data_IF_592534513437
#
_entry.id   IF_592534513437
#
_cell.length_a   1.000
_cell.length_b   1.000
_cell.length_c   1.000
_cell.angle_alpha   90.00
_cell.angle_beta   90.00
_cell.angle_gamma   90.00
#
_symmetry.space_group_name_H-M   'P 1'
#
loop_
_entity.id
_entity.type
_entity.pdbx_description
1 polymer ?
#
# COMPACT_ATOMS: atom_id res chain seq x y z
N UNK A 1 12.51 -17.26 5.27
CA UNK A 1 11.37 -18.08 5.05
C UNK A 1 11.99 -18.79 3.57
N UNK A 2 11.44 -19.88 3.39
CA UNK A 2 11.77 -21.01 2.75
C UNK A 2 11.16 -20.82 1.80
N UNK A 3 11.76 -20.45 0.77
CA UNK A 3 11.39 -20.06 -0.94
C UNK A 3 10.46 -21.09 -1.40
N UNK A 4 9.17 -20.94 -1.89
CA UNK A 4 8.34 -22.47 -2.74
C UNK A 4 9.30 -23.29 -3.27
N UNK A 5 8.78 -24.18 -3.43
CA UNK A 5 9.30 -25.21 -4.12
C UNK A 5 9.64 -25.08 -5.83
N UNK A 6 10.56 -25.69 -6.36
CA UNK A 6 10.87 -25.18 -8.21
C UNK A 6 9.51 -25.19 -8.55
N UNK A 7 8.78 -26.23 -8.46
CA UNK A 7 6.79 -26.10 -9.27
C UNK A 7 6.49 -24.35 -9.22
N UNK A 8 6.64 -24.16 -8.11
CA UNK A 8 5.89 -22.38 -7.70
C UNK A 8 6.74 -21.61 -9.32
N UNK A 9 8.27 -21.89 -8.11
CA UNK A 9 9.28 -20.83 -9.09
C UNK A 9 9.06 -20.61 -10.96
N UNK A 10 8.65 -22.28 -11.35
CA UNK A 10 8.36 -22.33 -13.05
C UNK A 10 7.08 -21.63 -13.21
N UNK A 11 5.85 -21.62 -12.04
CA UNK A 11 4.44 -20.65 -12.73
C UNK A 11 4.52 -19.54 -12.24
N UNK A 12 5.86 -18.77 -12.14
CA UNK A 12 5.79 -17.13 -12.12
C UNK A 12 7.49 -16.62 -12.53
N UNK A 13 7.19 -15.72 -12.89
CA UNK A 13 8.28 -15.21 -13.73
C UNK A 13 9.23 -15.10 -12.57
N UNK A 14 11.04 -14.88 -13.09
CA UNK A 14 11.86 -14.33 -12.11
C UNK A 14 11.75 -13.30 -11.63
N UNK A 15 11.19 -12.22 -11.80
CA UNK A 15 11.13 -11.01 -11.13
C UNK A 15 10.09 -11.09 -10.16
N UNK A 16 8.71 -12.02 -10.21
CA UNK A 16 7.92 -11.84 -9.43
C UNK A 16 8.53 -12.41 -7.99
N UNK A 17 9.65 -13.84 -8.45
CA UNK A 17 9.91 -14.49 -7.57
C UNK A 17 11.04 -13.71 -6.73
N UNK A 18 11.72 -12.70 -7.31
CA UNK A 18 12.41 -12.05 -6.91
C UNK A 18 11.97 -11.02 -5.84
N UNK A 19 10.82 -10.37 -6.42
CA UNK A 19 10.30 -9.84 -5.46
C UNK A 19 10.18 -9.76 -4.29
N UNK A 20 9.06 -11.47 -4.35
CA UNK A 20 8.55 -12.44 -3.24
C UNK A 20 9.72 -12.96 -2.17
N UNK A 21 10.72 -13.05 -2.67
CA UNK A 21 12.17 -13.08 -1.82
C UNK A 21 11.93 -11.61 -0.79
N UNK A 22 12.64 -10.88 -1.38
CA UNK A 22 13.05 -9.78 -1.01
C UNK A 22 11.85 -8.96 0.06
N UNK A 23 10.32 -9.21 -0.14
CA UNK A 23 9.46 -8.72 0.65
C UNK A 23 9.14 -10.17 1.95
N UNK A 24 9.73 -11.24 1.91
CA UNK A 24 9.50 -12.28 2.55
C UNK A 24 10.66 -12.45 3.45
N UNK A 25 12.01 -11.61 3.15
CA UNK A 25 13.20 -11.46 3.90
C UNK A 25 12.89 -10.43 4.80
N UNK A 26 12.57 -9.49 4.21
CA UNK A 26 11.64 -7.71 4.96
C UNK A 26 10.69 -8.43 6.06
N UNK A 27 10.18 -9.83 6.03
CA UNK A 27 9.35 -9.76 7.15
C UNK A 27 7.99 -9.63 6.50
N UNK A 28 7.66 -9.23 5.33
CA UNK A 28 6.05 -8.25 5.15
C UNK A 28 4.71 -9.56 4.58
N UNK A 29 5.94 -10.52 4.28
CA UNK A 29 5.14 -11.12 3.34
C UNK A 29 5.68 -13.21 3.75
N UNK A 30 4.27 -13.61 3.92
CA UNK A 30 4.62 -14.91 4.04
C UNK A 30 4.24 -16.19 2.65
N UNK A 31 4.85 -17.08 2.21
CA UNK A 31 4.48 -18.23 1.29
C UNK A 31 3.60 -19.34 2.45
N UNK A 32 2.69 -20.49 2.03
CA UNK A 32 2.47 -21.23 2.60
C UNK A 32 1.64 -22.23 1.75
N UNK A 33 1.54 -23.48 1.22
CA UNK A 33 0.72 -24.13 0.39
C UNK A 33 0.49 -23.19 -1.10
N UNK A 34 1.79 -22.48 -1.55
CA UNK A 34 1.77 -21.72 -2.63
C UNK A 34 0.36 -20.82 -2.29
N UNK A 35 0.15 -20.01 -1.35
CA UNK A 35 -0.71 -18.77 -1.12
C UNK A 35 0.56 -17.90 -0.20
N UNK A 36 0.57 -16.97 -1.38
CA UNK A 36 1.20 -15.64 -0.88
C UNK A 36 0.54 -14.85 0.08
N UNK A 37 0.75 -14.76 1.04
CA UNK A 37 -0.45 -13.42 2.35
C UNK A 37 0.38 -12.44 2.69
N UNK A 38 0.02 -11.43 3.29
CA UNK A 38 1.16 -10.12 3.99
C UNK A 38 0.60 -10.82 5.12
N UNK A 39 1.96 -10.99 6.37
CA UNK A 39 2.05 -10.93 7.18
C UNK A 39 1.40 -9.56 8.31
N UNK A 40 1.40 -9.99 9.83
CA UNK A 40 0.86 -8.66 10.59
C UNK A 40 1.66 -7.03 10.36
N UNK A 41 3.02 -7.60 10.33
CA UNK A 41 3.43 -6.39 9.62
C UNK A 41 3.16 -5.82 8.29
N UNK A 42 3.36 -6.97 7.46
CA UNK A 42 2.94 -5.97 5.78
C UNK A 42 1.76 -5.97 5.64
N UNK A 43 1.13 -6.38 6.20
CA UNK A 43 -0.53 -5.31 6.57
C UNK A 43 -0.42 -3.98 6.98
N UNK A 44 0.55 -3.76 8.04
CA UNK A 44 0.46 -2.53 8.83
C UNK A 44 1.07 -1.35 7.64
N UNK A 45 1.96 -2.14 6.87
CA UNK A 45 3.05 -1.48 5.78
C UNK A 45 2.35 -1.34 4.72
N UNK A 46 1.53 -2.41 3.87
CA UNK A 46 0.77 -1.95 3.19
C UNK A 46 -0.14 -0.98 3.42
N UNK A 47 -1.16 -0.72 4.47
CA UNK A 47 -2.42 -0.21 5.23
C UNK A 47 -1.69 1.52 4.84
N UNK A 48 -0.38 1.79 5.42
CA UNK A 48 0.31 2.85 5.83
C UNK A 48 0.52 3.31 4.06
N UNK A 49 1.10 2.63 2.91
CA UNK A 49 1.03 2.82 1.75
C UNK A 49 -0.14 3.44 1.17
N UNK A 50 -0.84 2.94 1.21
CA UNK A 50 -2.39 2.79 0.34
C UNK A 50 -3.26 4.08 1.05
N UNK A 51 -2.75 4.74 2.86
CA UNK A 51 -3.28 5.80 3.21
C UNK A 51 -2.47 6.56 2.84
N UNK A 52 -1.13 6.68 2.35
CA UNK A 52 -0.57 7.66 2.32
C UNK A 52 -0.80 8.22 0.60
N UNK A 53 -1.15 6.88 -0.11
CA UNK A 53 -2.26 7.59 -1.82
C UNK A 53 -3.25 7.91 -1.70
N UNK A 54 -3.70 7.60 -0.92
CA UNK A 54 -5.30 8.36 -0.61
C UNK A 54 -5.47 10.03 0.05
N UNK A 55 -4.60 9.95 0.65
CA UNK A 55 -4.37 11.19 1.03
C UNK A 55 -3.57 11.92 -0.24
N UNK A 56 -2.47 11.80 -0.69
CA UNK A 56 -1.74 12.41 -1.95
C UNK A 56 -2.89 12.78 -2.73
N UNK A 57 -4.40 11.75 -3.30
CA UNK A 57 -5.42 11.64 -3.80
C UNK A 57 -6.27 13.12 -4.09
N UNK A 58 -6.58 12.98 -2.35
CA UNK A 58 -7.67 14.02 -1.58
C UNK A 58 -6.87 14.85 -1.53
N UNK A 59 -5.40 15.51 -1.28
CA UNK A 59 -4.67 16.91 -1.99
C UNK A 59 -4.59 17.06 -2.98
N UNK A 60 -4.29 16.25 -4.14
CA UNK A 60 -3.97 17.01 -5.44
C UNK A 60 -5.61 17.29 -6.14
N UNK A 61 -6.59 16.54 -5.81
CA UNK A 61 -7.56 16.97 -6.14
C UNK A 61 -8.13 18.14 -5.45
N UNK A 62 -8.17 18.33 -3.67
CA UNK A 62 -8.58 19.66 -3.36
C UNK A 62 -8.14 20.64 -3.46
N UNK A 63 -6.87 20.88 -3.24
CA UNK A 63 -5.74 22.26 -3.48
C UNK A 63 -4.63 22.16 -4.37
N UNK A 64 -5.04 21.11 -5.36
CA UNK A 64 -3.88 21.41 -6.69
C UNK A 64 -5.32 21.21 -7.99
N UNK A 65 -6.27 21.05 -7.89
CA UNK A 65 -7.51 21.29 -8.72
C UNK A 65 -7.12 20.29 -9.64
N UNK A 66 -7.05 18.86 -9.66
CA UNK A 66 -6.79 17.91 -10.16
C UNK A 66 -7.76 17.04 -10.71
N UNK A 67 -8.06 16.73 -11.79
CA UNK A 67 -9.52 15.62 -11.77
C UNK A 67 -9.03 14.62 -11.20
N UNK A 68 -9.72 13.69 -10.55
CA UNK A 68 -10.25 12.70 -10.12
C UNK A 68 -9.14 11.60 -10.69
N UNK A 69 -9.81 11.28 -11.93
CA UNK A 69 -9.48 10.27 -13.01
C UNK A 69 -8.04 10.82 -13.09
N UNK A 70 -7.33 11.54 -13.23
CA UNK A 70 -6.03 12.23 -13.28
C UNK A 70 -4.86 11.72 -12.29
N UNK A 71 -5.33 11.76 -10.85
CA UNK A 71 -4.26 11.97 -9.58
C UNK A 71 -3.71 10.81 -9.32
N UNK A 72 -3.66 9.59 -10.10
CA UNK A 72 -3.39 7.57 -9.38
C UNK A 72 -1.88 8.39 -9.82
N UNK A 73 -1.14 8.54 -11.00
CA UNK A 73 0.09 8.06 -11.12
C UNK A 73 1.00 9.25 -10.26
N UNK A 74 0.34 10.43 -9.74
CA UNK A 74 0.84 11.38 -9.37
C UNK A 74 1.19 10.98 -7.89
N UNK A 75 -0.48 10.38 -7.25
CA UNK A 75 -0.26 9.96 -6.35
C UNK A 75 0.66 8.73 -5.51
N UNK A 76 1.11 7.92 -6.86
CA UNK A 76 1.63 6.72 -6.64
C UNK A 76 3.33 7.19 -6.75
N UNK A 77 3.55 8.25 -7.07
CA UNK A 77 4.93 8.43 -6.86
C UNK A 77 5.26 9.45 -5.64
N UNK A 78 4.01 9.73 -5.05
CA UNK A 78 4.11 10.80 -4.40
C UNK A 78 4.38 9.49 -2.84
N UNK A 79 3.41 9.13 -2.62
CA UNK A 79 3.08 8.04 -1.94
C UNK A 79 4.35 7.59 -0.67
N UNK A 80 5.54 7.46 -1.46
CA UNK A 80 6.39 6.92 -0.49
C UNK A 80 7.44 8.06 0.09
N UNK A 81 7.13 9.04 -0.18
CA UNK A 81 7.88 9.90 -0.01
C UNK A 81 7.73 10.45 1.56
N UNK A 82 6.69 10.28 2.23
CA UNK A 82 5.88 10.99 3.42
C UNK A 82 6.18 9.72 4.44
N UNK A 83 6.87 10.02 5.61
CA UNK A 83 7.22 8.97 6.57
C UNK A 83 5.49 9.37 7.52
N UNK A 84 5.42 8.57 8.96
CA UNK A 84 4.50 8.58 9.59
C UNK A 84 3.74 10.08 9.86
N UNK A 85 4.78 11.07 10.45
CA UNK A 85 4.36 12.00 10.82
C UNK A 85 4.11 13.55 9.49
N UNK A 86 4.81 13.16 8.64
CA UNK A 86 4.84 13.93 7.10
C UNK A 86 2.98 13.66 7.17
N UNK A 87 2.89 12.23 6.83
CA UNK A 87 1.33 11.68 6.12
C UNK A 87 0.15 12.33 7.25
N UNK A 88 0.53 12.44 8.95
CA UNK A 88 -0.46 13.11 9.75
C UNK A 88 -0.40 14.04 9.84
N UNK A 89 0.79 15.06 9.14
CA UNK A 89 0.45 16.71 9.01
C UNK A 89 -0.26 16.62 7.77
N UNK A 90 0.17 15.75 6.77
CA UNK A 90 -0.84 15.80 5.57
C UNK A 90 -2.71 15.83 5.79
N UNK A 91 -2.74 14.80 6.95
CA UNK A 91 -4.09 14.59 6.88
C UNK A 91 -5.21 15.63 7.96
N UNK A 92 -4.36 16.22 8.59
CA UNK A 92 -4.47 17.30 9.34
C UNK A 92 -4.66 18.25 8.50
N UNK A 93 -4.12 18.65 7.84
CA UNK A 93 -4.50 19.82 6.45
C UNK A 93 -4.95 19.94 5.75
N UNK A 94 -5.99 18.20 5.37
CA UNK A 94 -6.79 17.80 4.76
C UNK A 94 -8.35 18.04 5.66
N UNK A 95 -8.34 17.96 7.10
CA UNK A 95 -9.42 17.94 7.93
C UNK A 95 -9.37 16.61 8.15
N UNK A 96 -9.11 15.77 8.44
CA UNK A 96 -9.12 14.06 8.48
C UNK A 96 -10.31 13.77 7.57
N UNK A 97 -9.93 13.42 6.29
CA UNK A 97 -10.82 13.29 5.65
C UNK A 97 -11.05 11.69 5.84
N UNK A 98 -12.50 10.58 5.47
CA UNK A 98 -12.35 9.43 5.68
C UNK A 98 -12.53 8.63 4.28
N UNK A 99 -12.24 9.52 3.25
CA UNK A 99 -12.41 8.89 1.70
C UNK A 99 -11.46 9.48 1.20
N UNK A 100 -10.99 8.59 0.03
CA UNK A 100 -10.33 9.24 -1.34
C UNK A 100 -11.23 9.69 -2.19
N UNK A 101 -11.24 10.53 -3.13
CA UNK A 101 -11.72 11.12 -3.64
C UNK A 101 -12.41 10.11 -4.92
N UNK A 102 -12.16 9.25 -4.92
CA UNK A 102 -13.19 8.01 -5.75
C UNK A 102 -13.83 7.24 -4.68
N UNK A 103 -14.37 7.65 -3.32
CA UNK A 103 -15.28 6.88 -2.28
C UNK A 103 -14.56 5.85 -1.53
N UNK A 104 -13.59 5.92 -1.79
CA UNK A 104 -12.69 4.38 -0.76
C UNK A 104 -11.94 4.79 0.44
N UNK A 105 -12.48 3.90 1.77
CA UNK A 105 -11.96 5.03 2.73
C UNK A 105 -10.92 4.83 2.67
N UNK A 106 -9.59 5.94 3.85
CA UNK A 106 -8.73 5.85 3.91
C UNK A 106 -7.98 5.05 5.25
N UNK A 107 -7.60 4.39 5.15
CA UNK A 107 -7.17 3.40 6.23
C UNK A 107 -6.58 4.12 7.11
N UNK A 108 -6.96 3.49 8.88
CA UNK A 108 -5.87 3.84 9.71
C UNK A 108 -4.88 3.77 9.69
N UNK A 109 -4.04 4.78 10.54
CA UNK A 109 -2.36 4.66 10.27
C UNK A 109 -1.80 2.99 11.04
N UNK A 110 -2.97 1.91 11.44
CA UNK A 110 -2.51 0.81 12.19
C UNK A 110 -3.70 0.03 12.07
N UNK A 111 -4.32 0.37 11.25
CA UNK A 111 -5.48 -0.72 10.02
C UNK A 111 -4.55 -1.61 9.44
N UNK A 112 -4.32 -2.82 10.51
CA UNK A 112 -3.57 -3.78 10.36
C UNK A 112 -4.89 -5.17 9.72
N UNK A 113 -5.99 -4.34 9.99
CA UNK A 113 -7.09 -5.52 9.18
C UNK A 113 -7.52 -5.24 8.13
N UNK A 114 -7.94 -6.12 7.34
CA UNK A 114 -8.68 -6.62 5.99
C UNK A 114 -9.12 -5.71 4.94
N UNK A 115 -8.15 -5.83 4.40
CA UNK A 115 -9.11 -5.64 2.84
C UNK A 115 -10.01 -6.48 2.58
N UNK A 116 -11.27 -6.02 2.34
CA UNK A 116 -12.05 -6.68 2.49
C UNK A 116 -12.33 -7.30 0.52
N UNK A 117 -12.90 -8.68 0.61
CA UNK A 117 -12.28 -9.58 -0.80
C UNK A 117 -12.98 -8.34 -1.51
#
# INVERSE_FOLDING_TARGET
VALPTAEFRQAISGDVTAALRKLGTAGWVEVRDFKVSLTPTGRKFAASLVRAHRLWERYLTERASYKPDHVHESAERAEHWLDEEGRRRLEERLGKPEVDPHGSRIPAEDDGKEARP
#
